data_IF_789560725474
#
_entry.id   IF_789560725474
#
_cell.length_a   1.000
_cell.length_b   1.000
_cell.length_c   1.000
_cell.angle_alpha   90.00
_cell.angle_beta   90.00
_cell.angle_gamma   90.00
#
_symmetry.space_group_name_H-M   'P 1'
#
loop_
_entity.id
_entity.type
_entity.pdbx_description
1 polymer ?
#
# COMPACT_ATOMS: atom_id res chain seq x y z
N UNK A 1 0.07 2.12 -15.31
CA UNK A 1 -0.78 1.26 -13.68
C UNK A 1 -1.24 -0.16 -13.97
N UNK A 2 -0.54 -1.28 -13.19
CA UNK A 2 -0.21 -2.58 -13.77
C UNK A 2 -1.44 -2.82 -12.72
N UNK A 3 -2.18 -3.41 -13.18
CA UNK A 3 -3.54 -4.20 -12.35
C UNK A 3 -3.35 -5.49 -12.48
N UNK A 4 -3.90 -6.03 -11.07
CA UNK A 4 -3.34 -7.51 -11.02
C UNK A 4 -4.70 -8.39 -10.90
N UNK A 5 -5.51 -7.57 -9.73
CA UNK A 5 -6.80 -8.26 -10.25
C UNK A 5 -7.86 -7.12 -9.63
N UNK A 6 -9.38 -7.26 -10.66
CA UNK A 6 -10.74 -6.61 -10.54
C UNK A 6 -11.70 -7.57 -9.68
N UNK A 7 -12.21 -6.82 -8.83
CA UNK A 7 -13.48 -7.43 -8.01
C UNK A 7 -14.94 -6.40 -8.58
N UNK A 8 -15.92 -7.01 -8.05
CA UNK A 8 -16.99 -5.97 -7.90
C UNK A 8 -16.78 -4.42 -7.47
N UNK A 9 -15.78 -4.66 -6.77
CA UNK A 9 -16.15 -3.03 -5.76
C UNK A 9 -14.59 -2.98 -5.89
N UNK A 10 -13.50 -3.34 -5.64
CA UNK A 10 -12.13 -3.53 -5.81
C UNK A 10 -11.21 -3.76 -7.03
N UNK A 11 -10.20 -2.80 -6.98
CA UNK A 11 -8.81 -2.92 -8.15
C UNK A 11 -7.97 -2.83 -7.29
N UNK A 12 -6.84 -4.33 -7.56
CA UNK A 12 -5.49 -4.15 -6.93
C UNK A 12 -5.22 -4.13 -8.06
N UNK A 13 -4.14 -3.12 -7.66
CA UNK A 13 -2.68 -2.71 -8.30
C UNK A 13 -1.36 -2.64 -7.90
N UNK A 14 -0.11 -2.56 -8.19
CA UNK A 14 0.37 -2.52 -8.30
C UNK A 14 0.63 -0.78 -7.67
N UNK A 15 1.35 -1.14 -6.43
CA UNK A 15 2.10 0.41 -5.98
C UNK A 15 2.94 1.55 -7.04
N UNK A 16 3.21 2.55 -7.12
CA UNK A 16 3.77 3.63 -7.39
C UNK A 16 4.30 5.07 -6.93
N UNK A 17 5.70 5.13 -7.66
CA UNK A 17 5.56 6.55 -6.45
C UNK A 17 4.55 7.15 -5.90
N UNK A 18 3.30 7.57 -6.07
CA UNK A 18 2.52 8.52 -6.41
C UNK A 18 1.67 7.62 -4.72
N UNK A 19 1.73 6.77 -4.45
CA UNK A 19 1.29 5.89 -2.76
C UNK A 19 2.26 5.95 -2.17
N UNK A 20 3.58 6.85 -2.05
CA UNK A 20 4.35 6.94 -0.96
C UNK A 20 3.73 7.73 0.28
N UNK A 21 2.81 8.70 -0.01
CA UNK A 21 1.77 9.33 1.03
C UNK A 21 0.71 8.29 1.83
N UNK A 22 -0.12 7.84 0.53
CA UNK A 22 -0.57 6.80 1.43
C UNK A 22 -0.66 5.68 2.10
N UNK A 23 1.00 5.46 1.77
CA UNK A 23 1.52 4.53 2.39
C UNK A 23 2.43 4.80 4.05
N UNK A 24 2.83 6.39 3.92
CA UNK A 24 3.33 6.65 4.78
C UNK A 24 1.93 7.48 5.79
N UNK A 25 0.87 7.26 5.54
CA UNK A 25 -0.37 7.68 6.25
C UNK A 25 -0.71 6.29 7.08
N UNK A 26 -0.50 5.22 6.48
CA UNK A 26 -0.86 4.09 7.29
C UNK A 26 0.53 3.41 8.05
N UNK A 27 1.70 3.22 7.16
CA UNK A 27 2.74 3.09 8.18
C UNK A 27 3.34 3.64 9.02
N UNK A 28 2.77 5.11 9.16
CA UNK A 28 3.72 6.23 10.07
C UNK A 28 2.61 6.36 11.08
N UNK A 29 1.98 5.81 11.07
CA UNK A 29 0.67 5.80 12.35
C UNK A 29 1.08 4.32 13.25
N UNK A 30 1.58 5.41 14.63
CA UNK A 30 1.51 4.12 15.34
C UNK A 30 0.60 3.44 16.14
N UNK A 31 -0.99 3.43 15.80
CA UNK A 31 -2.03 2.87 15.72
C UNK A 31 -2.04 1.64 15.18
N UNK A 32 -1.84 2.10 13.85
CA UNK A 32 -1.92 0.77 13.14
C UNK A 32 -0.52 0.04 13.14
N UNK A 33 0.83 0.10 13.16
CA UNK A 33 1.74 -0.07 13.63
C UNK A 33 1.77 -0.94 14.32
N UNK A 34 1.07 -0.67 15.69
CA UNK A 34 1.19 -1.71 17.05
C UNK A 34 0.77 -3.11 17.00
N UNK A 35 -0.14 -3.21 15.74
CA UNK A 35 -0.48 -4.65 15.39
C UNK A 35 0.12 -5.17 14.55
N UNK A 36 1.06 -4.21 13.92
CA UNK A 36 2.26 -5.39 12.92
C UNK A 36 3.60 -5.45 13.62
N UNK A 37 4.07 -4.87 14.59
CA UNK A 37 5.55 -4.68 14.94
C UNK A 37 5.47 -3.96 16.08
N UNK A 38 4.74 -4.03 16.85
CA UNK A 38 4.72 -2.92 18.07
C UNK A 38 4.70 -1.47 18.06
N UNK A 39 4.42 -1.17 16.80
CA UNK A 39 4.26 0.38 17.15
C UNK A 39 5.19 1.36 16.47
N UNK A 40 6.25 0.63 15.76
CA UNK A 40 7.65 1.13 15.05
C UNK A 40 7.35 1.45 13.88
N UNK A 41 6.77 3.35 13.98
CA UNK A 41 6.65 3.54 12.64
C UNK A 41 7.99 3.82 11.08
N UNK A 42 7.66 4.09 9.81
CA UNK A 42 8.61 3.52 9.06
C UNK A 42 8.40 4.53 8.42
N UNK A 43 9.62 5.29 8.17
CA UNK A 43 10.25 6.88 7.77
C UNK A 43 9.79 6.80 5.91
N UNK A 44 9.48 7.78 5.41
CA UNK A 44 8.78 7.89 3.94
C UNK A 44 10.39 7.18 2.57
N UNK A 45 11.28 7.25 3.49
CA UNK A 45 12.79 6.86 2.40
C UNK A 45 12.39 5.36 2.82
N UNK A 46 12.26 4.60 3.80
CA UNK A 46 12.09 3.04 3.86
C UNK A 46 11.02 2.41 3.23
N UNK A 47 9.70 3.25 2.94
CA UNK A 47 8.28 2.82 2.40
C UNK A 47 8.92 3.32 0.95
N UNK A 48 9.45 4.18 0.19
CA UNK A 48 9.86 3.61 -1.11
C UNK A 48 10.73 3.02 -1.77
N UNK A 49 11.54 2.65 -0.58
CA UNK A 49 12.78 1.00 -0.83
C UNK A 49 11.53 -0.12 -0.54
N UNK A 50 11.22 -0.03 0.35
CA UNK A 50 10.78 -1.71 0.36
C UNK A 50 9.35 -2.10 -0.54
N UNK A 51 8.16 -1.20 -0.66
CA UNK A 51 7.24 -1.38 -1.31
C UNK A 51 7.16 -1.86 -3.44
N UNK A 52 8.71 -0.88 -3.52
CA UNK A 52 8.92 -1.40 -5.14
C UNK A 52 9.33 -2.86 -5.25
N UNK A 53 9.87 -3.40 -4.04
CA UNK A 53 10.92 -4.99 -4.44
C UNK A 53 9.86 -6.17 -4.42
N UNK A 54 8.71 -6.32 -4.47
CA UNK A 54 8.02 -7.59 -4.12
C UNK A 54 7.94 -8.30 -5.55
N UNK A 55 8.47 -9.70 -5.31
CA UNK A 55 8.43 -10.21 -6.27
C UNK A 55 7.41 -10.71 -7.22
N UNK A 56 7.39 -11.43 -8.11
CA UNK A 56 6.15 -11.79 -9.34
C UNK A 56 6.02 -12.69 -8.80
N UNK A 57 4.33 -12.90 -8.63
CA UNK A 57 3.46 -13.83 -8.31
C UNK A 57 2.95 -13.73 -6.38
N UNK A 58 3.92 -12.89 -5.58
CA UNK A 58 3.67 -12.74 -4.41
C UNK A 58 4.16 -10.83 -3.88
N UNK A 59 3.03 -10.16 -3.15
CA UNK A 59 3.42 -8.75 -3.38
C UNK A 59 2.20 -8.08 -2.27
N UNK A 60 2.43 -6.94 -1.65
CA UNK A 60 0.96 -6.03 -1.64
C UNK A 60 0.93 -4.96 -2.77
N UNK A 61 -0.34 -4.90 -3.00
CA UNK A 61 -0.79 -3.95 -4.13
C UNK A 61 -1.80 -2.96 -3.57
N UNK A 62 -1.91 -1.80 -4.10
CA UNK A 62 -2.89 -0.57 -3.71
C UNK A 62 -4.28 -1.82 -3.87
N UNK A 63 -4.90 -1.04 -3.05
CA UNK A 63 -6.61 -1.38 -3.33
C UNK A 63 -7.24 -0.40 -3.06
N UNK A 64 -7.82 0.12 -4.71
CA UNK A 64 -8.43 0.65 -4.87
C UNK A 64 -9.86 0.62 -4.97
N UNK A 65 -10.88 1.61 -4.24
CA UNK A 65 -12.22 1.81 -4.46
C UNK A 65 -12.50 1.74 -6.32
N UNK A 66 -13.30 0.63 -7.10
CA UNK A 66 -13.55 0.81 -8.16
C UNK A 66 -14.99 2.11 -8.56
N UNK A 67 -15.01 2.49 -8.00
CA UNK A 67 -16.49 3.67 -7.91
C UNK A 67 -16.08 5.23 -8.33
N UNK A 68 -14.83 5.40 -7.13
CA UNK A 68 -14.46 6.46 -6.79
C UNK A 68 -13.04 7.12 -6.90
N UNK A 69 -12.17 5.42 -7.35
CA UNK A 69 -10.47 5.55 -7.31
C UNK A 69 -9.98 6.34 -6.35
N UNK A 70 -10.70 5.71 -5.13
CA UNK A 70 -10.20 5.87 -3.45
C UNK A 70 -9.31 5.29 -3.20
N UNK A 71 -8.05 5.43 -2.84
CA UNK A 71 -7.10 4.05 -2.02
C UNK A 71 -7.71 3.82 -0.20
N UNK A 72 -7.67 2.74 -0.48
CA UNK A 72 -8.35 2.08 1.07
C UNK A 72 -7.45 1.26 1.53
N UNK A 73 -6.26 1.04 1.07
CA UNK A 73 -5.04 0.29 1.65
C UNK A 73 -4.31 -0.80 0.78
#
# INVERSE_FOLDING_TARGET
MEVFLETGRLILRRFTEDDVDHLLDLDGDPEVMRFLNGGKTVSRKEIAREYHKRFEGFGCWAAVEKSTGEFLG
#
